data_IF_267540484572
#
_entry.id   IF_267540484572
#
_cell.length_a   1.000
_cell.length_b   1.000
_cell.length_c   1.000
_cell.angle_alpha   90.00
_cell.angle_beta   90.00
_cell.angle_gamma   90.00
#
_symmetry.space_group_name_H-M   'P 1'
#
loop_
_entity.id
_entity.type
_entity.pdbx_description
1 polymer ?
#
# COMPACT_ATOMS: atom_id res chain seq x y z
N UNK A 1 -19.69 -7.43 10.93
CA UNK A 1 -20.53 -7.50 10.35
C UNK A 1 -21.13 -6.28 9.48
N UNK A 2 -21.70 -6.39 8.39
CA UNK A 2 -22.34 -5.37 7.67
C UNK A 2 -22.81 -3.66 8.52
N UNK A 3 -23.55 -4.05 9.56
CA UNK A 3 -24.52 -3.21 10.42
C UNK A 3 -23.40 -2.68 11.39
N UNK A 4 -22.25 -2.83 11.23
CA UNK A 4 -21.17 -2.43 12.60
C UNK A 4 -20.57 -0.55 11.46
N UNK A 5 -20.97 -0.81 10.18
CA UNK A 5 -20.16 0.10 9.48
C UNK A 5 -20.98 1.79 9.42
N UNK A 6 -20.22 2.52 9.54
CA UNK A 6 -20.81 3.88 9.59
C UNK A 6 -19.94 5.00 8.59
N UNK A 7 -20.52 6.52 7.88
CA UNK A 7 -19.82 6.96 7.56
C UNK A 7 -18.70 8.04 8.34
N UNK A 8 -17.48 8.81 7.83
CA UNK A 8 -17.32 9.11 8.57
C UNK A 8 -16.23 8.80 10.22
N UNK A 9 -16.42 7.66 10.08
CA UNK A 9 -15.71 6.62 11.60
C UNK A 9 -14.34 6.19 11.24
N UNK A 10 -14.02 5.42 12.15
CA UNK A 10 -12.69 4.97 11.84
C UNK A 10 -12.38 3.84 10.72
N UNK A 11 -11.35 4.43 9.62
CA UNK A 11 -10.95 3.35 8.18
C UNK A 11 -10.98 2.04 8.61
N UNK A 12 -11.45 0.78 7.78
CA UNK A 12 -11.01 -0.13 8.11
C UNK A 12 -9.96 -0.86 6.76
N UNK A 13 -8.97 -0.82 6.65
CA UNK A 13 -8.23 -0.81 5.43
C UNK A 13 -7.97 -2.69 5.25
N UNK A 14 -8.74 -2.53 4.12
CA UNK A 14 -8.83 -3.36 3.24
C UNK A 14 -7.57 -3.38 1.57
N UNK A 15 -7.45 -4.51 0.69
CA UNK A 15 -6.54 -4.12 0.36
C UNK A 15 -6.52 -3.06 -1.02
N UNK A 16 -7.99 -3.08 -1.17
CA UNK A 16 -9.07 -2.12 -2.58
C UNK A 16 -8.18 -0.39 -1.94
N UNK A 17 -8.32 -0.15 -0.27
CA UNK A 17 -7.49 0.84 -0.01
C UNK A 17 -5.55 1.15 -0.13
N UNK A 18 -5.13 0.14 -1.36
CA UNK A 18 -4.10 0.44 -0.92
C UNK A 18 -4.18 0.74 -2.42
N UNK A 19 -3.10 2.00 -2.78
CA UNK A 19 -2.95 2.28 -4.61
C UNK A 19 -2.25 2.85 -4.34
N UNK A 20 -1.13 2.42 -5.33
CA UNK A 20 0.29 3.27 -5.36
C UNK A 20 1.46 3.51 -4.26
N UNK A 21 1.24 2.29 -3.39
CA UNK A 21 2.17 2.66 -1.95
C UNK A 21 1.22 3.35 -1.18
N UNK A 22 0.15 4.30 -1.32
CA UNK A 22 -0.31 5.01 -0.37
C UNK A 22 -1.85 4.46 0.29
N UNK A 23 -2.54 4.81 1.16
CA UNK A 23 -3.75 4.64 2.20
C UNK A 23 -4.39 5.77 1.19
N UNK A 24 -5.66 4.83 0.65
CA UNK A 24 -6.63 5.73 0.09
C UNK A 24 -7.81 5.05 0.87
N UNK A 25 -8.44 5.87 1.76
CA UNK A 25 -9.47 4.72 2.71
C UNK A 25 -10.63 5.04 2.01
N UNK A 26 -11.88 4.66 1.98
CA UNK A 26 -13.28 4.88 1.38
C UNK A 26 -13.91 5.08 2.93
N UNK A 27 -14.87 6.02 2.87
CA UNK A 27 -15.36 6.79 3.82
C UNK A 27 -16.84 5.76 4.19
N UNK A 28 -17.07 5.27 3.90
CA UNK A 28 -18.37 3.94 3.48
C UNK A 28 -17.89 2.60 4.27
N UNK A 29 -16.24 2.32 4.26
CA UNK A 29 -15.85 1.01 5.28
C UNK A 29 -15.26 2.00 6.56
N UNK A 30 -15.84 2.10 7.45
CA UNK A 30 -15.75 2.94 8.74
C UNK A 30 -16.24 2.35 9.77
N UNK A 31 -15.72 2.19 11.32
CA UNK A 31 -16.64 1.75 11.86
C UNK A 31 -16.18 3.18 13.18
N UNK A 32 -17.56 2.76 14.20
CA UNK A 32 -17.84 3.84 15.55
C UNK A 32 -16.32 3.76 16.33
N UNK A 33 -16.39 5.05 17.07
CA UNK A 33 -14.90 5.04 18.27
C UNK A 33 -15.59 3.81 19.24
N UNK A 34 -16.79 3.58 19.50
CA UNK A 34 -16.67 2.12 20.13
C UNK A 34 -16.46 0.63 19.72
N UNK A 35 -16.71 1.02 18.52
CA UNK A 35 -16.16 -0.40 17.96
C UNK A 35 -14.59 -0.51 17.26
N UNK A 36 -14.25 0.74 17.18
CA UNK A 36 -12.96 0.83 17.09
C UNK A 36 -12.28 0.55 18.58
N UNK A 37 -12.39 0.77 19.53
CA UNK A 37 -11.95 0.73 21.11
C UNK A 37 -12.21 -0.83 21.00
N UNK A 38 -13.07 -1.29 20.61
CA UNK A 38 -12.94 -2.72 20.80
C UNK A 38 -12.31 -3.73 20.35
N UNK A 39 -11.68 -2.78 19.04
CA UNK A 39 -10.98 -3.72 18.07
C UNK A 39 -9.42 -3.69 18.08
N UNK A 40 -9.16 -2.91 19.35
CA UNK A 40 -7.51 -3.05 19.67
C UNK A 40 -6.44 -3.87 19.05
N UNK A 41 -6.80 -4.89 18.71
CA UNK A 41 -5.41 -6.15 18.41
C UNK A 41 -5.29 -5.59 16.75
N UNK A 42 -6.57 -4.61 16.23
CA UNK A 42 -6.21 -4.64 14.92
C UNK A 42 -6.16 -3.00 14.63
N UNK A 43 -5.77 -2.24 15.51
CA UNK A 43 -4.93 -1.24 15.60
C UNK A 43 -4.08 -1.15 14.42
N UNK A 44 -3.73 -0.47 13.68
CA UNK A 44 -2.91 0.47 12.79
C UNK A 44 -1.73 1.60 13.33
N UNK A 45 -0.53 1.83 13.77
CA UNK A 45 0.19 2.64 13.94
C UNK A 45 0.65 3.13 13.20
N UNK A 46 1.22 4.74 13.62
CA UNK A 46 1.93 5.52 11.89
C UNK A 46 3.07 5.03 11.98
N UNK A 47 3.58 4.32 10.85
CA UNK A 47 4.73 4.07 10.71
C UNK A 47 4.41 2.13 10.20
N UNK A 48 3.52 2.07 10.65
CA UNK A 48 2.75 0.34 10.63
C UNK A 48 3.18 -0.05 9.18
N UNK A 49 3.17 -0.77 8.42
CA UNK A 49 2.53 -1.55 6.83
C UNK A 49 1.62 -2.27 6.91
N UNK A 50 0.35 -1.70 6.09
CA UNK A 50 -0.72 -2.65 5.91
C UNK A 50 -0.07 -3.14 4.38
N UNK A 51 -0.37 -4.65 4.25
CA UNK A 51 -0.59 -5.23 3.17
C UNK A 51 -1.36 -6.47 3.05
N UNK A 52 -2.03 -5.78 1.11
CA UNK A 52 -3.28 -6.84 1.03
C UNK A 52 -2.22 -8.61 1.06
N UNK A 53 -3.68 -9.37 1.48
CA UNK A 53 -3.21 -10.64 1.62
C UNK A 53 -3.59 -11.25 -0.25
N UNK A 54 -4.51 -10.80 -0.72
CA UNK A 54 -5.34 -11.43 -1.98
C UNK A 54 -5.01 -10.28 -3.02
N UNK A 55 -5.65 -10.74 -4.30
CA UNK A 55 -5.33 -9.64 -5.14
C UNK A 55 -3.85 -9.37 -5.76
N UNK A 56 -3.42 -8.15 -5.93
CA UNK A 56 -2.20 -7.64 -6.64
C UNK A 56 -1.14 -7.92 -5.42
N UNK A 57 -0.71 -9.09 -5.64
CA UNK A 57 0.53 -9.38 -4.54
C UNK A 57 1.75 -8.18 -4.39
N UNK A 58 2.51 -8.36 -3.01
CA UNK A 58 2.82 -7.87 -3.09
C UNK A 58 2.34 -5.56 -2.38
N UNK A 59 1.39 -5.50 -2.82
CA UNK A 59 0.35 -4.45 -2.22
C UNK A 59 0.09 -3.69 -0.78
N UNK A 60 0.97 -3.17 -0.92
CA UNK A 60 1.10 -2.73 0.39
C UNK A 60 1.50 -0.87 0.35
N UNK A 61 1.29 -0.66 1.95
CA UNK A 61 1.34 0.70 2.08
C UNK A 61 1.75 1.28 3.78
N UNK A 62 2.32 2.92 3.85
CA UNK A 62 2.90 2.72 4.94
C UNK A 62 1.84 3.68 5.62
N UNK A 63 1.34 3.24 7.04
CA UNK A 63 0.11 3.77 7.93
C UNK A 63 0.59 5.32 7.73
N UNK A 64 0.49 6.71 7.59
CA UNK A 64 0.45 7.94 7.81
C UNK A 64 0.73 8.48 8.91
N UNK A 65 -1.22 8.13 9.67
CA UNK A 65 -1.53 8.79 11.10
C UNK A 65 -2.50 7.56 11.61
N UNK A 66 -2.43 7.82 13.22
CA UNK A 66 -3.23 7.00 13.72
C UNK A 66 -5.05 6.47 13.44
N UNK A 67 -5.46 6.03 13.67
CA UNK A 67 -7.17 5.65 13.70
C UNK A 67 -7.51 5.11 12.05
N UNK A 68 -6.50 3.98 11.79
CA UNK A 68 -7.01 3.02 11.01
C UNK A 68 -6.95 1.67 11.77
N UNK A 69 -7.67 0.70 11.17
CA UNK A 69 -8.22 -0.73 11.48
C UNK A 69 -7.17 -1.13 10.20
N UNK A 70 -6.74 -2.42 10.67
CA UNK A 70 -6.39 -3.99 9.41
C UNK A 70 -7.35 -4.47 9.39
N UNK A 71 -8.25 -4.49 8.24
CA UNK A 71 -8.89 -5.19 7.77
C UNK A 71 -9.02 -6.45 7.26
N UNK A 72 -9.43 -7.90 7.61
CA UNK A 72 -9.40 -9.44 7.10
C UNK A 72 -8.67 -9.72 6.26
N UNK A 73 -9.05 -9.29 5.05
CA UNK A 73 -8.50 -9.03 3.84
C UNK A 73 -6.75 -8.60 3.83
N UNK A 74 -6.37 -7.68 4.96
CA UNK A 74 -5.17 -7.31 5.15
C UNK A 74 -4.16 -8.14 5.75
N UNK A 75 -2.91 -7.54 6.08
CA UNK A 75 -1.97 -8.02 7.15
C UNK A 75 -1.46 -6.66 7.46
N UNK A 76 -1.36 -6.87 8.23
CA UNK A 76 -0.35 -5.36 9.60
C UNK A 76 1.30 -5.80 9.57
N UNK A 77 2.09 -5.51 9.29
CA UNK A 77 3.57 -5.57 9.47
C UNK A 77 4.36 -4.30 10.44
N UNK A 78 4.83 -4.42 11.61
CA UNK A 78 5.17 -3.50 12.29
C UNK A 78 6.77 -3.62 12.27
N UNK A 79 7.71 -2.93 12.35
CA UNK A 79 8.98 -2.98 12.06
C UNK A 79 9.51 -2.91 13.95
N UNK A 80 10.66 -3.69 14.00
CA UNK A 80 11.22 -3.40 15.08
C UNK A 80 12.16 -2.68 15.28
N UNK A 81 12.45 -1.60 14.15
CA UNK A 81 13.77 -0.35 14.24
C UNK A 81 15.22 -0.77 13.30
N UNK A 82 15.14 -1.79 13.16
CA UNK A 82 16.18 -2.41 12.57
C UNK A 82 16.16 -2.16 10.96
N UNK A 83 14.73 -1.93 10.42
CA UNK A 83 14.35 -1.76 9.12
C UNK A 83 13.30 -0.96 9.09
N UNK A 84 13.68 0.43 8.25
CA UNK A 84 12.24 1.31 8.22
C UNK A 84 11.10 1.29 7.72
N UNK A 85 10.13 1.58 8.00
CA UNK A 85 8.96 1.24 7.17
C UNK A 85 9.06 1.58 5.72
N UNK A 86 9.51 2.76 5.56
CA UNK A 86 9.45 3.04 4.24
C UNK A 86 10.54 2.21 3.23
N UNK A 87 11.81 1.97 3.64
CA UNK A 87 12.65 1.07 2.88
C UNK A 87 11.63 -0.03 2.64
N UNK A 88 11.17 -0.96 4.31
CA UNK A 88 10.63 -2.26 3.63
C UNK A 88 9.14 -2.19 2.84
N UNK A 89 8.38 -1.22 2.51
CA UNK A 89 7.27 -1.02 1.38
C UNK A 89 7.94 -0.95 0.62
N UNK A 90 8.88 -0.31 0.12
CA UNK A 90 9.40 -0.50 -1.38
C UNK A 90 10.15 -1.12 -1.48
N UNK A 91 10.62 -1.94 -1.12
CA UNK A 91 11.84 -3.35 -0.86
C UNK A 91 10.20 -4.89 -1.77
N UNK A 92 9.13 -4.55 -0.73
CA UNK A 92 8.13 -5.43 -1.59
C UNK A 92 7.44 -4.87 -2.07
N UNK A 93 7.15 -3.75 -2.48
CA UNK A 93 6.40 -2.96 -4.03
C UNK A 93 7.21 -3.34 -5.15
N UNK A 94 8.78 -3.87 -4.70
CA UNK A 94 9.77 -4.24 -5.93
C UNK A 94 9.57 -4.93 -6.75
N UNK A 95 9.36 -4.72 -8.13
CA UNK A 95 9.07 -5.76 -9.40
C UNK A 95 9.15 -6.96 -8.92
N UNK A 96 10.12 -7.10 -9.02
CA UNK A 96 11.08 -8.92 -8.64
C UNK A 96 10.91 -9.26 -7.49
N UNK A 97 10.77 -8.19 -6.24
CA UNK A 97 10.10 -8.85 -5.10
C UNK A 97 8.55 -9.30 -5.13
N UNK A 98 8.33 -8.94 -5.68
CA UNK A 98 6.33 -8.97 -6.05
C UNK A 98 6.63 -10.41 -7.02
N UNK A 99 7.14 -10.83 -7.98
CA UNK A 99 7.44 -11.94 -8.68
C UNK A 99 7.80 -12.78 -7.49
N UNK A 100 8.51 -12.40 -6.58
CA UNK A 100 8.87 -13.82 -6.03
C UNK A 100 8.01 -14.26 -4.71
N UNK A 101 7.09 -13.18 -4.29
CA UNK A 101 6.04 -13.32 -4.03
C UNK A 101 4.59 -14.10 -4.35
N UNK A 102 4.23 -13.99 -5.78
CA UNK A 102 3.82 -14.89 -6.73
C UNK A 102 4.40 -16.25 -6.40
N UNK A 103 5.44 -16.62 -7.12
CA UNK A 103 5.89 -17.21 -6.88
C UNK A 103 6.14 -18.49 -5.51
N UNK A 104 6.42 -18.09 -4.56
CA UNK A 104 5.32 -18.59 -3.25
C UNK A 104 4.20 -18.68 -2.50
N UNK A 105 3.41 -18.08 -3.81
CA UNK A 105 1.71 -18.51 -3.87
C UNK A 105 1.29 -19.72 -4.46
N UNK A 106 2.34 -19.59 -5.42
CA UNK A 106 1.76 -20.98 -6.50
C UNK A 106 1.59 -22.09 -6.07
N UNK A 107 0.26 -22.46 -6.07
CA UNK A 107 -0.19 -23.64 -5.81
C UNK A 107 -1.16 -23.51 -5.20
N UNK A 108 -1.74 -22.74 -4.64
CA UNK A 108 -3.00 -22.44 -4.30
C UNK A 108 -4.38 -22.03 -5.39
N UNK A 109 -5.52 -22.87 -4.87
CA UNK A 109 -6.60 -22.27 -5.64
C UNK A 109 -7.01 -20.43 -5.88
N UNK A 110 -6.46 -20.31 -4.75
CA UNK A 110 -6.71 -18.56 -4.47
C UNK A 110 -5.56 -18.29 -3.81
N UNK A 111 -4.75 -17.56 -4.29
CA UNK A 111 -3.45 -17.03 -3.84
C UNK A 111 -3.76 -16.21 -2.52
N UNK A 112 -3.53 -16.68 -1.40
CA UNK A 112 -3.62 -15.63 0.13
C UNK A 112 -2.27 -15.70 0.82
N UNK A 113 -1.57 -14.62 1.02
CA UNK A 113 -0.58 -14.46 2.00
C UNK A 113 -0.99 -14.71 3.61
N UNK A 114 -0.42 -15.61 3.92
CA UNK A 114 -0.28 -15.72 5.59
C UNK A 114 0.67 -15.30 6.21
N UNK A 115 0.51 -15.19 7.92
CA UNK A 115 1.64 -15.22 8.42
C UNK A 115 2.56 -15.93 8.31
N UNK A 116 2.43 -17.11 8.18
CA UNK A 116 4.08 -17.78 8.14
C UNK A 116 4.67 -17.22 6.49
N UNK A 117 4.09 -17.09 5.27
CA UNK A 117 4.29 -16.82 4.32
C UNK A 117 5.02 -15.51 4.44
N UNK A 118 4.74 -14.45 5.08
CA UNK A 118 5.05 -13.18 5.27
C UNK A 118 6.35 -13.10 5.81
N UNK A 119 6.32 -13.65 6.94
CA UNK A 119 7.24 -14.57 8.27
C UNK A 119 8.39 -15.06 7.47
N UNK A 120 8.29 -15.31 6.51
CA UNK A 120 9.36 -16.21 5.69
C UNK A 120 10.13 -15.80 4.87
N UNK A 121 9.35 -14.08 4.24
CA UNK A 121 10.59 -13.30 3.29
C UNK A 121 11.99 -12.73 3.67
N UNK A 122 12.59 -13.25 2.85
CA UNK A 122 14.01 -12.43 3.45
C UNK A 122 14.69 -11.27 2.36
N UNK A 123 14.82 -10.33 3.20
CA UNK A 123 15.10 -9.08 2.74
C UNK A 123 16.66 -8.65 2.83
N UNK A 124 17.10 -8.06 2.15
CA UNK A 124 18.28 -7.08 2.29
C UNK A 124 18.14 -6.35 3.67
N UNK A 125 19.15 -6.34 4.74
CA UNK A 125 18.99 -5.22 5.85
C UNK A 125 20.19 -4.46 6.05
N UNK A 126 20.42 -3.46 4.75
CA UNK A 126 21.62 -2.72 5.03
C UNK A 126 20.93 -1.89 6.25
N UNK A 127 22.52 -0.61 6.71
CA UNK A 127 22.30 -0.12 7.66
C UNK A 127 21.40 1.53 7.38
N UNK A 128 20.83 1.53 8.59
CA UNK A 128 20.04 2.70 8.71
C UNK A 128 19.87 3.62 7.88
N UNK A 129 21.16 4.19 7.74
CA UNK A 129 21.35 5.86 7.09
C UNK A 129 21.54 5.53 5.54
N UNK A 130 22.01 3.92 4.61
CA UNK A 130 21.49 3.63 3.77
C UNK A 130 20.31 3.25 3.48
N UNK A 131 19.58 2.49 3.74
CA UNK A 131 18.03 2.07 4.04
C UNK A 131 17.43 3.66 3.72
N UNK A 132 17.73 5.21 4.44
CA UNK A 132 17.01 6.28 4.79
C UNK A 132 17.41 7.04 3.35
N UNK A 133 18.94 6.68 2.64
CA UNK A 133 19.45 7.48 1.66
C UNK A 133 18.46 6.57 0.34
N UNK A 134 18.42 4.94 0.25
CA UNK A 134 17.59 4.75 -0.63
C UNK A 134 16.14 5.38 -0.87
N UNK A 135 16.07 5.02 0.26
CA UNK A 135 14.07 5.98 0.05
C UNK A 135 14.22 7.19 -0.60
N UNK A 136 14.84 8.42 0.06
CA UNK A 136 14.60 9.29 -0.35
C UNK A 136 15.44 9.57 -1.75
N UNK A 137 16.07 8.56 -2.54
CA UNK A 137 16.21 8.84 -3.73
C UNK A 137 15.16 7.95 -4.44
N UNK A 138 14.33 6.80 -4.04
CA UNK A 138 13.28 6.23 -4.77
C UNK A 138 12.03 7.28 -4.60
N UNK A 139 11.99 8.24 -3.73
CA UNK A 139 10.77 9.13 -3.62
C UNK A 139 10.66 10.28 -4.79
N UNK A 140 12.41 10.51 -4.74
CA UNK A 140 12.64 11.74 -5.90
C UNK A 140 12.20 11.19 -7.39
N UNK A 141 12.80 9.80 -7.47
CA UNK A 141 12.65 8.88 -8.57
C UNK A 141 10.45 9.00 -9.33
N UNK A 142 9.97 8.77 -8.22
CA UNK A 142 9.04 8.60 -7.98
C UNK A 142 8.13 9.85 -8.00
N UNK A 143 8.44 10.84 -7.51
CA UNK A 143 7.57 12.06 -7.93
C UNK A 143 8.29 12.75 -9.47
N UNK A 144 9.86 12.39 -9.84
CA UNK A 144 9.69 12.64 -10.90
C UNK A 144 8.73 12.17 -12.14
N UNK A 145 8.53 10.68 -12.19
CA UNK A 145 7.90 9.81 -12.88
C UNK A 145 6.00 10.55 -12.98
N UNK A 146 6.06 11.02 -11.44
CA UNK A 146 4.78 11.38 -11.79
C UNK A 146 4.44 12.92 -12.33
N UNK A 147 5.39 13.44 -12.30
CA UNK A 147 5.73 15.02 -12.82
C UNK A 147 5.46 14.83 -14.74
N UNK A 148 6.12 13.70 -15.17
CA UNK A 148 6.62 13.36 -16.55
C UNK A 148 5.19 12.60 -17.13
N UNK A 149 4.52 11.79 -16.39
CA UNK A 149 3.16 11.31 -16.20
C UNK A 149 2.23 12.37 -16.67
N UNK A 150 2.03 13.87 -15.82
CA UNK A 150 0.85 14.70 -15.48
C UNK A 150 1.57 15.47 -17.23
N UNK A 151 2.47 15.48 -17.77
CA UNK A 151 3.20 16.10 -18.92
C UNK A 151 2.56 15.58 -20.33
N UNK A 152 3.09 14.38 -20.00
CA UNK A 152 2.45 13.05 -21.14
C UNK A 152 0.84 13.28 -21.51
N UNK A 153 -0.13 13.30 -20.32
CA UNK A 153 -1.56 13.72 -20.38
C UNK A 153 -1.77 14.49 -20.67
N UNK A 154 -1.36 16.22 -20.38
CA UNK A 154 -1.57 17.60 -20.96
C UNK A 154 -0.97 17.07 -22.41
N UNK A 155 -0.27 16.81 -22.91
CA UNK A 155 0.09 16.90 -24.68
C UNK A 155 -0.77 15.93 -25.59
N UNK A 156 -1.33 14.99 -24.90
CA UNK A 156 -2.25 13.75 -25.37
C UNK A 156 -3.65 14.62 -25.64
N UNK A 157 -3.98 15.31 -24.47
CA UNK A 157 -5.07 15.98 -24.51
C UNK A 157 -4.88 17.47 -25.38
N UNK A 158 -3.76 18.25 -25.69
CA UNK A 158 -3.66 19.20 -26.40
C UNK A 158 -3.62 18.84 -27.74
N UNK A 159 -2.27 17.32 -27.94
CA UNK A 159 -2.95 16.72 -29.32
C UNK A 159 -4.29 16.49 -29.80
N UNK A 160 -4.69 16.04 -28.92
CA UNK A 160 -6.52 15.81 -29.08
C UNK A 160 -7.47 16.95 -30.00
N UNK A 161 -7.38 18.05 -29.02
CA UNK A 161 -7.54 19.31 -29.07
C UNK A 161 -7.63 19.93 -30.66
N UNK A 162 -5.94 19.65 -30.83
CA UNK A 162 -5.95 20.51 -32.05
C UNK A 162 -6.18 19.26 -33.49
N UNK A 163 -6.29 18.01 -33.31
CA UNK A 163 -6.76 17.22 -34.27
C UNK A 163 -8.15 17.77 -34.43
N UNK A 164 -9.18 17.87 -33.32
CA UNK A 164 -10.18 18.47 -33.82
C UNK A 164 -10.93 19.92 -34.21
N UNK A 165 -9.73 20.38 -34.36
CA UNK A 165 -9.72 21.96 -34.51
C UNK A 165 -9.50 21.83 -36.10
N UNK A 166 -8.28 21.33 -36.08
CA UNK A 166 -7.85 21.55 -38.23
C UNK A 166 -8.51 20.53 -38.87
N UNK A 167 -9.32 19.01 -38.16
CA UNK A 167 -9.52 17.67 -39.03
C UNK A 167 -10.77 17.59 -39.12
N UNK A 168 -11.09 18.15 -37.74
CA UNK A 168 -12.83 17.39 -37.29
C UNK A 168 -13.73 19.19 -37.80
#
# INVERSE_FOLDING_TARGET
>A
HKEDYIEGGHPLLNPSHISEGRIVPDDKLTVSDSKYAEMEAYHLHTGDIVMGRRGEMGRCAVVPDEGYLCGTGSLLIRTKGEVTADYLQKVISFPTFKKIIEDMAVGQTMPNLNVPIVSSFQIIKPPIDVQRRYYAFVAEVDKSKLAVKQSLEKLETLKKSLMQEYFG
#
